data_IF_045632436966
#
_entry.id   IF_045632436966
#
_cell.length_a   1.000
_cell.length_b   1.000
_cell.length_c   1.000
_cell.angle_alpha   90.00
_cell.angle_beta   90.00
_cell.angle_gamma   90.00
#
_symmetry.space_group_name_H-M   'P 1'
#
loop_
_entity.id
_entity.type
_entity.pdbx_description
1 polymer ?
#
# COMPACT_ATOMS: atom_id res chain seq x y z
N UNK A 1 -21.71 -22.03 15.51
CA UNK A 1 -22.82 -23.14 14.56
C UNK A 1 -23.61 -21.86 14.14
N UNK A 2 -23.58 -21.96 12.89
CA UNK A 2 -24.70 -21.20 11.93
C UNK A 2 -25.97 -22.59 11.23
N UNK A 3 -27.06 -22.12 11.65
CA UNK A 3 -28.18 -22.91 11.31
C UNK A 3 -28.44 -22.48 10.24
N UNK A 4 -29.41 -23.19 9.01
CA UNK A 4 -29.54 -23.27 8.03
C UNK A 4 -31.24 -22.15 8.45
N UNK A 5 -31.06 -21.15 7.57
CA UNK A 5 -32.46 -20.08 7.59
C UNK A 5 -32.00 -19.17 6.41
N UNK A 6 -33.54 -18.70 6.43
CA UNK A 6 -33.35 -18.05 5.30
C UNK A 6 -33.42 -16.50 5.36
N UNK A 7 -32.21 -15.94 4.49
CA UNK A 7 -31.86 -14.18 4.27
C UNK A 7 -32.86 -13.65 4.54
N UNK A 8 -32.95 -12.71 5.62
CA UNK A 8 -33.35 -11.58 5.71
C UNK A 8 -32.51 -10.67 4.42
N UNK A 9 -33.83 -9.58 3.99
CA UNK A 9 -33.30 -8.55 2.90
C UNK A 9 -33.21 -7.49 3.79
N UNK A 10 -32.36 -6.75 3.60
CA UNK A 10 -31.53 -5.36 4.18
C UNK A 10 -30.91 -4.61 2.97
N UNK A 11 -30.86 -2.97 3.21
CA UNK A 11 -30.56 -1.93 2.74
C UNK A 11 -28.66 -2.03 3.22
N UNK A 12 -28.40 -2.69 2.26
CA UNK A 12 -26.53 -2.16 2.38
C UNK A 12 -25.98 -1.55 1.98
N UNK A 13 -24.95 -0.47 1.89
CA UNK A 13 -24.01 0.25 1.08
C UNK A 13 -22.30 -0.47 1.35
N UNK A 14 -22.27 -0.92 0.27
CA UNK A 14 -21.25 -1.54 0.07
C UNK A 14 -19.78 -0.44 0.09
N UNK A 15 -19.24 -0.11 1.01
CA UNK A 15 -18.11 0.25 0.92
C UNK A 15 -16.76 0.43 -0.46
N UNK A 16 -16.50 1.63 -0.49
CA UNK A 16 -15.27 1.20 -1.44
C UNK A 16 -13.98 0.76 -0.61
N UNK A 17 -12.88 0.14 -1.37
CA UNK A 17 -11.97 -0.70 -1.65
C UNK A 17 -10.34 -0.18 -0.55
N UNK A 18 -10.34 -0.36 0.62
CA UNK A 18 -9.38 0.72 1.40
C UNK A 18 -7.72 -0.08 0.70
N UNK A 19 -7.66 -0.86 0.38
CA UNK A 19 -6.53 -1.63 -0.14
C UNK A 19 -6.15 -0.90 -1.58
N UNK A 20 -7.11 -0.74 -2.31
CA UNK A 20 -6.92 0.14 -3.70
C UNK A 20 -7.05 1.64 -3.27
N UNK A 21 -7.26 2.64 -2.30
CA UNK A 21 -7.32 3.38 -1.60
C UNK A 21 -5.93 3.68 -0.96
N UNK A 22 -5.24 2.37 -0.65
CA UNK A 22 -3.46 3.03 -0.42
C UNK A 22 -3.03 2.97 -1.39
N UNK A 23 -2.96 2.92 -2.88
CA UNK A 23 -2.02 3.69 -3.90
C UNK A 23 -2.33 4.86 -4.10
N UNK A 24 -3.51 5.57 -3.78
CA UNK A 24 -3.50 6.85 -4.13
C UNK A 24 -3.17 7.85 -2.60
N UNK A 25 -2.70 6.83 -1.53
CA UNK A 25 -2.12 7.68 -0.45
C UNK A 25 -1.03 8.01 -0.74
N UNK A 26 -0.27 6.58 -1.61
CA UNK A 26 1.50 6.21 -2.14
C UNK A 26 1.56 7.48 -2.87
N UNK A 27 0.75 7.43 -3.91
CA UNK A 27 0.68 8.44 -4.89
C UNK A 27 1.15 10.65 -4.21
N UNK A 28 0.12 10.62 -3.41
CA UNK A 28 0.10 11.60 -2.64
C UNK A 28 1.87 11.83 -1.30
N UNK A 29 2.00 10.66 -0.94
CA UNK A 29 3.12 10.29 -0.55
C UNK A 29 4.21 10.92 -1.20
N UNK A 30 4.32 10.00 -2.42
CA UNK A 30 5.53 10.26 -3.12
C UNK A 30 5.76 11.50 -4.25
N UNK A 31 4.35 12.55 -4.10
CA UNK A 31 3.99 14.14 -4.85
C UNK A 31 5.31 14.51 -4.34
N UNK A 32 5.71 14.93 -5.48
CA UNK A 32 6.74 16.88 -4.89
C UNK A 32 5.85 18.14 -4.42
N UNK A 33 4.73 18.09 -4.89
CA UNK A 33 3.87 18.89 -4.76
C UNK A 33 3.51 18.92 -3.32
N UNK A 34 3.44 20.00 -2.21
CA UNK A 34 3.68 19.66 -0.70
C UNK A 34 1.68 20.52 -0.75
N UNK A 35 1.27 20.92 -1.74
CA UNK A 35 -0.19 21.72 -1.69
C UNK A 35 -1.39 20.59 -2.07
N UNK A 36 -0.58 19.83 -2.86
CA UNK A 36 -1.36 18.66 -3.70
C UNK A 36 -2.24 18.02 -2.26
N UNK A 37 -3.58 17.55 -2.98
CA UNK A 37 -4.62 17.38 -2.35
C UNK A 37 -5.13 16.26 -3.16
N UNK A 38 -6.19 14.65 -2.85
CA UNK A 38 -6.18 13.52 -3.51
C UNK A 38 -7.99 13.71 -2.30
N UNK A 39 -8.84 13.19 -3.37
CA UNK A 39 -10.48 12.89 -2.73
C UNK A 39 -11.16 12.11 -2.87
N UNK A 40 -11.32 11.02 -2.50
CA UNK A 40 -11.27 9.43 -2.31
C UNK A 40 -12.91 9.41 -2.21
N UNK A 41 -13.70 9.00 -3.11
CA UNK A 41 -15.31 8.86 -2.54
C UNK A 41 -15.75 7.11 -2.21
N UNK A 42 -16.48 6.99 -1.52
CA UNK A 42 -16.87 5.64 -0.80
C UNK A 42 -16.64 5.33 0.12
N UNK A 43 -15.62 5.79 0.92
CA UNK A 43 -15.12 5.36 1.73
C UNK A 43 -15.54 5.59 2.89
N UNK A 44 -15.74 4.84 4.58
CA UNK A 44 -16.44 5.36 5.82
C UNK A 44 -15.23 5.46 6.49
N UNK A 45 -16.08 6.26 8.27
CA UNK A 45 -15.21 6.55 8.47
C UNK A 45 -15.78 5.24 10.30
N UNK A 46 -14.81 4.45 10.64
CA UNK A 46 -15.51 3.31 11.27
C UNK A 46 -15.77 1.80 10.24
N UNK A 47 -14.51 1.76 9.29
CA UNK A 47 -14.92 0.90 8.68
C UNK A 47 -14.29 -0.52 9.16
N UNK A 48 -14.71 -1.89 8.92
CA UNK A 48 -14.78 -2.87 9.15
C UNK A 48 -14.14 -3.72 8.56
N UNK A 49 -13.17 -3.06 6.87
CA UNK A 49 -12.36 -3.73 6.22
C UNK A 49 -11.12 -3.24 7.22
N UNK A 50 -10.11 -4.30 7.50
CA UNK A 50 -9.13 -4.57 7.78
C UNK A 50 -7.89 -3.48 7.32
N UNK A 51 -7.82 -3.63 5.96
CA UNK A 51 -6.53 -2.38 5.31
C UNK A 51 -7.33 -1.15 5.98
N UNK A 52 -8.16 -0.36 6.37
CA UNK A 52 -8.64 1.14 7.08
C UNK A 52 -7.30 1.29 7.93
N UNK A 53 -6.80 0.58 8.16
CA UNK A 53 -5.78 0.93 9.01
C UNK A 53 -4.72 1.72 8.13
N UNK A 54 -4.63 1.80 7.03
CA UNK A 54 -3.74 2.90 5.90
C UNK A 54 -3.85 4.05 6.10
N UNK A 55 -4.93 4.66 6.99
CA UNK A 55 -5.51 6.41 7.30
C UNK A 55 -4.01 5.93 8.56
N UNK A 56 -4.10 5.28 9.07
CA UNK A 56 -3.00 5.65 10.77
C UNK A 56 -1.75 5.07 10.03
N UNK A 57 -1.05 4.32 9.13
CA UNK A 57 -0.18 4.33 9.11
C UNK A 57 0.75 5.30 7.86
N UNK A 58 -0.31 5.98 6.99
CA UNK A 58 -0.28 7.19 6.20
C UNK A 58 0.20 8.55 6.82
N UNK A 59 -0.48 8.41 8.20
CA UNK A 59 -0.48 9.28 8.91
C UNK A 59 1.13 9.57 9.16
N UNK A 60 1.61 8.76 9.84
CA UNK A 60 3.10 8.45 9.87
C UNK A 60 4.20 8.93 8.88
N UNK A 61 3.42 8.73 7.42
CA UNK A 61 4.51 9.03 6.45
C UNK A 61 3.87 10.56 6.06
N UNK A 62 3.44 11.06 6.76
CA UNK A 62 2.63 12.67 6.66
C UNK A 62 1.96 13.16 6.13
N UNK A 63 0.92 12.11 5.84
CA UNK A 63 -0.41 11.57 5.28
C UNK A 63 -1.67 11.72 6.07
N UNK A 64 -2.68 13.15 6.23
CA UNK A 64 -3.35 13.37 6.58
C UNK A 64 -4.94 12.84 6.27
N UNK A 65 -5.53 12.61 7.01
CA UNK A 65 -7.35 11.87 6.33
C UNK A 65 -8.41 12.81 6.79
N UNK A 66 -9.01 13.18 6.14
CA UNK A 66 -9.90 14.12 6.91
C UNK A 66 -11.35 13.04 6.16
N UNK A 67 -12.65 13.24 7.14
CA UNK A 67 -13.83 12.82 6.38
C UNK A 67 -14.79 13.54 6.31
N UNK A 68 -15.80 13.96 5.18
CA UNK A 68 -16.69 15.04 4.84
C UNK A 68 -17.77 14.69 6.03
N UNK A 69 -18.05 13.81 6.30
CA UNK A 69 -18.93 13.29 7.77
C UNK A 69 -18.41 12.60 8.52
N UNK A 70 -18.67 12.83 9.79
CA UNK A 70 -18.46 11.75 10.91
C UNK A 70 -19.39 10.53 11.75
N UNK A 71 -20.39 11.11 10.76
CA UNK A 71 -21.71 9.79 10.69
C UNK A 71 -20.40 8.27 10.59
N UNK A 72 -20.71 7.48 11.34
CA UNK A 72 -20.51 5.99 11.04
C UNK A 72 -20.75 5.28 9.79
N UNK A 73 -20.48 4.03 9.20
CA UNK A 73 -21.13 2.96 8.39
C UNK A 73 -21.74 3.44 7.51
N UNK A 74 -21.53 5.01 7.17
CA UNK A 74 -22.18 5.71 5.83
C UNK A 74 -20.64 6.27 4.67
N UNK A 75 -21.20 5.61 3.35
CA UNK A 75 -19.81 6.46 2.49
C UNK A 75 -19.52 7.90 2.82
N UNK A 76 -19.01 8.10 2.68
CA UNK A 76 -18.28 9.71 2.22
C UNK A 76 -16.83 9.91 1.28
N UNK A 77 -17.19 10.96 1.37
CA UNK A 77 -15.51 11.54 0.92
C UNK A 77 -14.64 11.94 1.50
N UNK A 78 -13.51 11.18 1.21
CA UNK A 78 -12.25 11.36 2.27
C UNK A 78 -11.16 12.59 1.64
N UNK A 79 -10.75 13.28 2.26
CA UNK A 79 -9.45 13.98 2.15
C UNK A 79 -8.37 13.73 2.71
N UNK A 80 -7.43 13.65 1.37
CA UNK A 80 -5.75 13.33 1.89
C UNK A 80 -5.24 14.92 1.79
N UNK A 81 -4.48 14.94 2.50
CA UNK A 81 -3.53 16.12 2.36
C UNK A 81 -1.94 16.00 3.29
N UNK A 82 -1.20 16.44 2.74
CA UNK A 82 0.68 16.50 3.18
C UNK A 82 0.38 17.43 4.45
N UNK A 83 1.27 16.43 5.16
CA UNK A 83 1.52 17.62 6.40
C UNK A 83 3.01 17.62 6.95
N UNK A 84 3.73 17.27 6.32
CA UNK A 84 5.18 17.42 6.08
C UNK A 84 5.66 16.90 7.51
N UNK A 85 5.46 15.99 8.16
CA UNK A 85 5.65 15.16 9.20
C UNK A 85 5.55 13.73 8.94
N UNK A 86 6.61 13.63 9.46
CA UNK A 86 7.17 11.96 8.51
C UNK A 86 7.92 11.67 9.65
N UNK A 87 7.56 10.22 10.27
CA UNK A 87 8.28 9.72 10.73
C UNK A 87 9.73 8.93 10.38
N UNK A 88 10.53 9.21 11.40
CA UNK A 88 11.76 8.69 11.19
C UNK A 88 12.17 7.23 11.22
N UNK A 89 11.03 6.62 10.91
CA UNK A 89 10.95 4.87 10.76
C UNK A 89 9.74 4.45 11.31
N UNK A 90 9.04 3.13 10.56
CA UNK A 90 8.19 2.85 10.15
C UNK A 90 7.96 1.29 11.15
N UNK A 91 7.86 0.53 11.65
CA UNK A 91 8.17 -0.41 12.00
C UNK A 91 6.33 -0.95 12.17
N UNK A 92 6.18 -2.40 11.89
CA UNK A 92 4.39 -2.73 11.75
C UNK A 92 4.83 -3.93 11.74
N UNK A 93 3.72 -4.66 12.04
CA UNK A 93 2.88 -6.26 12.02
C UNK A 93 2.06 -6.39 11.25
N UNK A 94 1.67 -6.84 10.19
CA UNK A 94 0.84 -6.48 8.90
C UNK A 94 0.08 -8.40 8.97
N UNK A 95 0.01 -8.83 10.05
CA UNK A 95 -0.42 -10.13 10.18
C UNK A 95 -2.07 -10.09 9.88
N UNK A 96 -2.65 -8.79 10.04
CA UNK A 96 -3.86 -8.77 10.27
C UNK A 96 -4.07 -7.94 8.46
N UNK A 97 -3.29 -7.54 8.06
CA UNK A 97 -3.42 -6.61 6.55
C UNK A 97 -2.23 -6.60 5.74
N UNK A 98 -2.09 -8.41 5.46
CA UNK A 98 -0.74 -8.48 4.69
C UNK A 98 -0.64 -7.43 3.20
N UNK A 99 -1.83 -7.82 2.53
CA UNK A 99 -2.01 -7.33 1.37
C UNK A 99 -1.71 -5.42 1.22
N UNK A 100 -1.27 -5.03 2.41
CA UNK A 100 -0.59 -3.52 2.39
C UNK A 100 0.42 -3.78 2.63
N UNK A 101 1.16 -4.51 2.65
CA UNK A 101 2.78 -4.47 2.90
C UNK A 101 3.64 -3.90 1.54
N UNK A 102 3.18 -4.66 0.24
CA UNK A 102 3.63 -3.98 -1.02
C UNK A 102 3.57 -2.27 -0.85
N UNK A 103 2.39 -1.90 -0.69
CA UNK A 103 2.24 -0.59 -0.75
C UNK A 103 3.41 0.08 -0.11
N UNK A 104 3.79 -0.18 1.15
CA UNK A 104 4.42 0.54 2.28
C UNK A 104 5.77 -0.07 2.26
N UNK A 105 6.19 -0.80 1.81
CA UNK A 105 7.57 -1.18 1.00
C UNK A 105 8.37 -0.15 0.21
N UNK A 106 7.41 0.07 -1.02
CA UNK A 106 8.07 0.80 -2.18
C UNK A 106 7.76 2.38 -1.51
N UNK A 107 6.56 2.65 -0.54
CA UNK A 107 6.40 3.70 -0.25
C UNK A 107 7.63 4.74 0.85
N UNK A 108 7.93 3.99 1.44
CA UNK A 108 8.55 3.64 2.72
C UNK A 108 10.19 4.21 2.05
N UNK A 109 10.83 2.83 1.26
CA UNK A 109 12.13 3.28 0.40
C UNK A 109 12.02 4.21 -0.18
N UNK A 110 11.18 4.85 -1.31
CA UNK A 110 11.20 5.59 -1.84
C UNK A 110 11.42 7.40 -1.23
N UNK A 111 10.40 7.06 0.03
CA UNK A 111 10.51 8.22 0.54
C UNK A 111 11.99 8.33 1.83
N UNK A 112 12.92 6.78 1.53
CA UNK A 112 14.22 7.08 2.64
C UNK A 112 13.36 7.24 3.94
N UNK A 113 12.20 6.35 4.56
CA UNK A 113 11.76 5.89 5.61
C UNK A 113 12.79 4.34 5.91
N UNK A 114 13.35 4.15 7.27
CA UNK A 114 13.39 2.75 7.14
C UNK A 114 12.36 2.31 7.98
N UNK A 115 12.32 1.17 7.98
CA UNK A 115 11.58 -0.17 8.30
C UNK A 115 11.84 -1.33 8.39
N UNK A 116 10.99 -2.06 9.68
CA UNK A 116 10.61 -3.15 9.61
C UNK A 116 9.12 -3.63 9.52
N UNK A 117 9.03 -4.83 8.82
CA UNK A 117 7.87 -5.37 8.72
C UNK A 117 7.45 -6.42 8.94
N UNK A 118 6.39 -6.91 9.71
CA UNK A 118 6.57 -8.24 10.14
C UNK A 118 5.23 -9.42 10.33
N UNK A 119 4.93 -10.31 9.90
CA UNK A 119 3.29 -10.46 9.64
C UNK A 119 3.71 -11.30 8.81
N UNK A 120 4.24 -11.57 7.62
CA UNK A 120 3.98 -11.48 6.56
C UNK A 120 4.15 -12.88 5.72
N UNK A 121 4.01 -13.93 6.51
CA UNK A 121 4.35 -15.71 6.41
C UNK A 121 3.10 -15.90 5.29
N UNK A 122 1.98 -15.45 5.03
CA UNK A 122 0.75 -15.38 4.36
C UNK A 122 1.40 -14.52 2.75
N UNK A 123 1.97 -13.66 2.68
CA UNK A 123 2.95 -13.21 1.47
C UNK A 123 3.43 -14.72 0.09
N UNK A 124 3.80 -15.81 1.19
CA UNK A 124 4.33 -16.78 0.24
C UNK A 124 3.22 -17.97 -0.35
N UNK A 125 1.82 -17.33 -0.23
CA UNK A 125 1.34 -18.12 -0.64
C UNK A 125 -0.03 -17.50 -1.42
N UNK A 126 0.47 -16.18 -1.65
CA UNK A 126 -0.72 -15.44 -2.55
C UNK A 126 -0.64 -15.77 -4.46
N UNK A 127 -0.32 -14.84 -5.10
CA UNK A 127 -0.51 -14.75 -6.50
C UNK A 127 0.60 -15.37 -7.06
N UNK A 128 1.78 -14.75 -6.22
CA UNK A 128 3.12 -14.70 -6.08
C UNK A 128 3.90 -15.13 -4.90
N UNK A 129 4.81 -14.81 -4.94
CA UNK A 129 5.96 -14.90 -4.11
C UNK A 129 6.49 -13.96 -3.68
N UNK A 130 5.44 -12.93 -2.72
CA UNK A 130 5.42 -11.81 -3.08
C UNK A 130 6.67 -11.01 -2.10
N UNK A 131 7.40 -11.88 -1.35
CA UNK A 131 8.55 -11.48 -0.06
C UNK A 131 9.88 -10.93 -1.47
N UNK A 132 9.73 -12.40 -2.22
CA UNK A 132 11.45 -12.60 -3.18
C UNK A 132 10.95 -11.72 -4.06
N UNK A 133 9.61 -11.59 -4.65
CA UNK A 133 9.45 -10.35 -5.69
C UNK A 133 9.24 -8.86 -5.39
N UNK A 134 8.97 -8.47 -3.95
CA UNK A 134 9.22 -7.13 -3.73
C UNK A 134 10.81 -7.00 -3.71
N UNK A 135 11.34 -7.88 -3.04
CA UNK A 135 13.11 -7.97 -3.12
C UNK A 135 14.24 -7.91 -4.31
N UNK A 136 13.31 -8.59 -4.98
CA UNK A 136 13.99 -8.55 -6.36
C UNK A 136 13.48 -7.32 -7.65
N UNK A 137 12.60 -6.61 -7.62
CA UNK A 137 11.81 -5.64 -7.65
C UNK A 137 12.66 -3.86 -7.47
N UNK A 138 12.44 -4.21 -6.27
CA UNK A 138 13.42 -2.78 -5.00
C UNK A 138 14.79 -3.04 -5.11
N UNK A 139 15.41 -4.02 -5.76
CA UNK A 139 16.72 -3.82 -5.49
C UNK A 139 17.18 -3.14 -7.34
N UNK A 140 16.07 -3.41 -8.12
CA UNK A 140 16.12 -2.71 -9.46
C UNK A 140 16.06 -1.30 -9.71
N UNK A 141 15.53 -0.96 -8.18
CA UNK A 141 15.57 0.53 -8.17
C UNK A 141 16.54 0.92 -7.21
N UNK A 142 17.55 0.02 -7.05
CA UNK A 142 18.87 0.17 -6.19
C UNK A 142 18.33 0.50 -4.23
N UNK A 143 17.44 -0.09 -3.93
CA UNK A 143 16.84 -0.64 -2.83
C UNK A 143 17.48 -2.15 -2.18
N UNK A 144 18.35 -2.45 -1.58
CA UNK A 144 18.17 -3.87 -0.90
C UNK A 144 17.95 -3.96 0.66
N UNK A 145 16.54 -4.58 0.18
CA UNK A 145 15.96 -5.29 1.57
C UNK A 145 16.16 -6.46 1.77
N UNK A 146 16.38 -7.24 3.45
CA UNK A 146 16.52 -7.99 3.92
C UNK A 146 15.09 -8.36 4.34
N UNK A 147 14.77 -9.78 4.29
CA UNK A 147 13.44 -10.94 4.29
C UNK A 147 13.38 -11.46 6.35
N UNK A 148 15.36 -11.40 7.11
CA UNK A 148 15.17 -11.90 7.94
C UNK A 148 15.06 -13.32 8.30
N UNK A 149 14.22 -13.97 8.81
CA UNK A 149 13.75 -15.76 8.54
C UNK A 149 12.85 -15.69 7.47
N UNK A 150 11.90 -14.97 6.33
CA UNK A 150 11.40 -15.25 5.38
C UNK A 150 9.81 -14.89 5.27
N UNK A 151 9.66 -14.37 6.66
CA UNK A 151 8.34 -13.63 7.23
C UNK A 151 8.34 -12.41 7.29
N UNK A 152 9.57 -11.17 7.43
CA UNK A 152 9.24 -10.15 7.26
C UNK A 152 10.37 -9.31 6.43
N UNK A 153 10.37 -8.40 6.28
CA UNK A 153 11.15 -6.90 5.40
C UNK A 153 11.56 -6.35 6.27
N UNK A 154 12.89 -5.68 6.17
CA UNK A 154 13.67 -4.59 6.78
C UNK A 154 14.61 -4.07 5.72
N UNK A 155 14.29 -2.57 6.25
CA UNK A 155 14.83 -2.42 5.16
C UNK A 155 15.76 -0.92 5.95
N UNK A 156 17.38 -0.76 6.41
CA UNK A 156 17.91 0.75 7.12
C UNK A 156 18.57 1.17 6.41
N UNK A 157 18.28 1.70 5.36
CA UNK A 157 19.06 2.54 4.22
C UNK A 157 19.95 2.00 3.31
N UNK A 158 20.03 0.74 3.53
CA UNK A 158 20.63 -0.06 2.37
C UNK A 158 20.50 0.17 0.87
N UNK A 159 21.75 0.08 0.49
CA UNK A 159 21.29 0.81 -1.41
C UNK A 159 22.34 -0.10 -2.33
N UNK A 160 22.16 -0.22 -3.28
CA UNK A 160 23.25 -0.88 -4.27
C UNK A 160 22.95 0.39 -6.11
N UNK A 161 23.65 -0.31 -6.53
CA UNK A 161 23.18 0.24 -8.30
C UNK A 161 22.64 0.46 -8.86
N UNK A 162 20.95 1.51 -9.26
CA UNK A 162 19.75 0.73 -9.86
C UNK A 162 20.33 0.27 -11.41
N UNK A 163 19.24 -0.43 -11.71
CA UNK A 163 19.41 -0.40 -13.39
C UNK A 163 18.80 0.68 -13.54
N UNK A 164 19.57 0.82 -14.83
CA UNK A 164 18.92 1.95 -16.17
C UNK A 164 18.17 1.70 -16.90
N UNK A 165 16.84 2.26 -16.84
CA UNK A 165 15.60 2.51 -17.43
C UNK A 165 15.18 1.15 -16.35
N UNK A 166 14.67 1.04 -15.14
CA UNK A 166 14.29 -0.52 -14.91
C UNK A 166 13.02 -0.94 -15.16
N UNK A 167 12.72 -2.31 -15.16
CA UNK A 167 11.18 -2.42 -15.82
C UNK A 167 10.66 -3.74 -14.48
N UNK A 168 9.85 -3.02 -13.94
CA UNK A 168 9.08 -4.05 -13.00
C UNK A 168 8.43 -5.33 -13.35
N UNK A 169 8.76 -6.32 -13.14
CA UNK A 169 8.14 -7.82 -12.96
C UNK A 169 6.81 -7.88 -12.03
N UNK A 170 5.67 -7.92 -13.00
CA UNK A 170 4.33 -7.84 -11.82
C UNK A 170 3.92 -9.45 -11.76
N UNK A 171 4.59 -10.24 -12.16
CA UNK A 171 4.37 -11.77 -11.40
C UNK A 171 2.80 -11.92 -11.71
N UNK A 172 2.46 -11.70 -12.79
CA UNK A 172 0.87 -11.91 -12.73
C UNK A 172 -0.13 -11.30 -11.28
N UNK A 173 0.33 -10.55 -10.87
CA UNK A 173 -0.03 -10.11 -9.41
C UNK A 173 -0.23 -8.31 -9.62
N UNK A 174 -1.59 -8.14 -9.69
CA UNK A 174 -2.13 -6.99 -9.48
C UNK A 174 -1.49 -5.80 -8.29
N UNK A 175 -1.39 -6.46 -7.15
CA UNK A 175 -0.50 -5.77 -6.02
C UNK A 175 0.89 -5.46 -6.43
N UNK A 176 1.60 -6.26 -6.92
CA UNK A 176 2.99 -5.73 -7.42
C UNK A 176 2.75 -4.49 -8.47
N UNK A 177 2.28 -4.61 -9.68
CA UNK A 177 1.92 -3.48 -10.88
C UNK A 177 1.13 -2.22 -9.43
N UNK A 178 0.29 -2.04 -8.82
CA UNK A 178 -0.31 -1.12 -8.21
C UNK A 178 0.87 -0.52 -7.31
N UNK A 179 1.47 -1.05 -6.43
CA UNK A 179 2.33 -0.90 -5.59
C UNK A 179 3.85 -0.13 -6.16
N UNK A 180 3.65 -0.58 -7.61
CA UNK A 180 5.09 -0.02 -8.19
C UNK A 180 5.05 1.16 -8.94
N UNK A 181 3.94 1.30 -9.80
CA UNK A 181 2.68 2.24 -10.56
C UNK A 181 3.44 3.60 -10.15
N UNK A 182 3.51 4.23 -8.51
CA UNK A 182 3.47 5.48 -8.38
C UNK A 182 4.60 5.91 -8.04
N UNK A 183 5.77 4.94 -8.24
CA UNK A 183 6.89 5.15 -8.03
C UNK A 183 7.42 5.82 -9.74
N UNK A 184 6.94 5.74 -10.22
CA UNK A 184 7.04 6.74 -11.82
C UNK A 184 6.98 7.71 -11.91
N UNK A 185 6.84 8.67 -10.02
CA UNK A 185 6.90 9.85 -10.32
C UNK A 185 8.00 10.31 -9.76
N UNK A 186 8.84 9.63 -9.13
CA UNK A 186 9.90 9.75 -8.76
C UNK A 186 11.21 9.04 -9.82
N UNK A 187 11.11 7.79 -10.24
CA UNK A 187 12.22 7.02 -10.87
C UNK A 187 12.39 7.18 -12.61
N UNK A 188 12.18 7.98 -13.81
CA UNK A 188 12.21 8.54 -14.75
C UNK A 188 12.71 6.84 -15.68
N UNK A 189 11.42 7.00 -16.29
CA UNK A 189 11.93 5.66 -17.31
C UNK A 189 11.68 4.48 -16.69
N UNK A 190 10.95 4.29 -15.62
CA UNK A 190 10.37 3.36 -14.87
C UNK A 190 9.29 2.56 -15.87
N UNK A 191 9.45 1.65 -16.24
CA UNK A 191 8.92 0.44 -16.82
C UNK A 191 7.80 -0.78 -16.07
N UNK A 192 6.60 -1.21 -16.41
CA UNK A 192 6.07 -2.28 -16.08
C UNK A 192 5.21 -2.91 -16.53
N UNK A 193 6.17 -4.56 -16.50
CA UNK A 193 5.66 -5.13 -17.46
C UNK A 193 4.37 -5.80 -17.08
N UNK A 194 3.54 -6.57 -18.47
CA UNK A 194 2.26 -6.72 -18.28
C UNK A 194 1.14 -6.10 -17.53
N UNK A 195 1.04 -4.97 -17.15
CA UNK A 195 0.40 -3.87 -16.02
C UNK A 195 -1.08 -4.32 -16.57
N UNK A 196 -1.78 -5.20 -17.66
CA UNK A 196 -3.07 -5.49 -17.50
C UNK A 196 -3.39 -6.56 -16.37
N UNK A 197 -2.57 -7.26 -15.52
CA UNK A 197 -2.95 -7.77 -14.41
C UNK A 197 -3.75 -7.07 -13.29
N UNK A 198 -3.91 -5.77 -13.81
CA UNK A 198 -4.94 -4.52 -12.87
C UNK A 198 -6.25 -4.46 -13.08
N UNK A 199 -6.75 -5.49 -14.06
CA UNK A 199 -8.11 -5.76 -14.00
C UNK A 199 -8.60 -6.83 -13.50
N UNK A 200 -8.01 -7.50 -12.67
CA UNK A 200 -8.16 -8.10 -11.43
C UNK A 200 -8.34 -7.53 -10.54
N UNK A 201 -8.61 -5.96 -10.10
CA UNK A 201 -8.67 -5.40 -9.08
C UNK A 201 -10.13 -4.45 -8.95
#
# INVERSE_FOLDING_TARGET
EVKPQPYTPQDYYIESDWSAASYWYEILALSKDNEAEIKLNGLMDGSLQGDSVVKYLFSMLGIKTSFSSRTRNVPTTVTLRKTGLVSARLDYNFINQPDLAQTFVVTCALMGVPFHFTGLATLHIKETERIVALKTEMRKLGYVISDGDGTELIWDGERCEPEENPVIDTYEDHRMALAFAPAASQIPGLGINNPQVVTKS
#
